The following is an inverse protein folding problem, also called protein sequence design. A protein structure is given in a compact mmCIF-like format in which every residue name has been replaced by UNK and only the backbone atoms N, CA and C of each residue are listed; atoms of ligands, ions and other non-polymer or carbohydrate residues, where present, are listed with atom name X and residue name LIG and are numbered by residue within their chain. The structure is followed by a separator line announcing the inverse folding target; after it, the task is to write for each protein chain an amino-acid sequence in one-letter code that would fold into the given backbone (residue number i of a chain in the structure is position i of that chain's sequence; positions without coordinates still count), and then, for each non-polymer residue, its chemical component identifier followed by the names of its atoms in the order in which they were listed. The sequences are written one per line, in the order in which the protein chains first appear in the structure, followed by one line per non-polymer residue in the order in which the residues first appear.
data_IF_535902416987
#
_entry.id   IF_535902416987
#
_cell.length_a   1.000
_cell.length_b   1.000
_cell.length_c   1.000
_cell.angle_alpha   90.00
_cell.angle_beta   90.00
_cell.angle_gamma   90.00
#
_symmetry.space_group_name_H-M   'P 1'
#
loop_
_entity.id
_entity.type
_entity.pdbx_description
1 polymer ?
#
# COMPACT_ATOMS: atom_id res chain seq x y z
N UNK A 1 -70.14 -25.15 42.43
CA UNK A 1 -69.00 -25.32 42.90
C UNK A 1 -67.76 -25.11 42.00
N UNK A 2 -68.11 -23.89 40.60
CA UNK A 2 -66.71 -24.07 39.81
C UNK A 2 -66.51 -22.26 39.68
N UNK A 3 -66.05 -21.70 40.56
CA UNK A 3 -66.21 -19.94 40.30
C UNK A 3 -64.38 -20.22 41.23
N UNK A 4 -63.17 -20.36 40.83
CA UNK A 4 -62.36 -20.09 41.43
C UNK A 4 -60.75 -20.19 40.77
N UNK A 5 -60.56 -20.03 39.20
CA UNK A 5 -59.31 -20.20 38.27
C UNK A 5 -58.75 -19.59 37.33
N UNK A 6 -59.68 -18.30 37.37
CA UNK A 6 -59.29 -17.38 36.33
C UNK A 6 -58.33 -16.43 36.53
N UNK A 7 -58.03 -16.25 37.66
CA UNK A 7 -57.24 -14.96 38.15
C UNK A 7 -55.73 -15.13 37.69
N UNK A 8 -55.25 -16.85 38.32
CA UNK A 8 -53.88 -17.34 38.42
C UNK A 8 -53.89 -17.63 36.57
N UNK A 9 -54.38 -17.77 36.38
CA UNK A 9 -54.30 -17.95 34.39
C UNK A 9 -53.57 -16.84 34.17
N UNK A 10 -54.12 -15.90 34.32
CA UNK A 10 -53.68 -14.51 33.46
C UNK A 10 -52.60 -13.83 34.23
N UNK A 11 -52.42 -14.36 35.34
CA UNK A 11 -50.57 -13.68 36.06
C UNK A 11 -49.77 -14.59 35.41
N UNK A 12 -49.79 -16.13 35.12
CA UNK A 12 -49.08 -17.12 34.76
C UNK A 12 -48.75 -16.55 33.36
N UNK A 13 -50.17 -16.20 32.19
CA UNK A 13 -49.70 -15.63 30.84
C UNK A 13 -49.06 -14.42 30.36
N UNK A 14 -49.46 -13.75 31.94
CA UNK A 14 -48.38 -12.33 31.78
C UNK A 14 -46.61 -12.56 32.03
N UNK A 15 -46.37 -12.89 33.56
CA UNK A 15 -45.25 -14.00 33.26
C UNK A 15 -44.48 -14.48 32.26
N UNK A 16 -45.45 -15.40 31.68
CA UNK A 16 -44.48 -15.62 30.39
C UNK A 16 -44.47 -14.48 29.07
N UNK A 17 -45.42 -14.09 28.91
CA UNK A 17 -45.48 -12.99 28.11
C UNK A 17 -43.74 -12.09 28.48
N UNK A 18 -43.29 -11.34 29.71
CA UNK A 18 -42.64 -11.15 29.81
C UNK A 18 -41.57 -11.48 29.70
N UNK A 19 -41.50 -13.09 30.15
CA UNK A 19 -39.91 -13.98 29.69
C UNK A 19 -39.97 -14.16 28.31
N UNK A 20 -40.92 -13.91 27.20
CA UNK A 20 -40.79 -13.82 25.84
C UNK A 20 -40.06 -12.73 25.11
N UNK A 21 -40.45 -11.59 25.78
CA UNK A 21 -40.21 -10.25 25.51
C UNK A 21 -38.64 -10.06 26.18
N UNK A 22 -37.84 -10.59 27.32
CA UNK A 22 -36.57 -10.68 27.32
C UNK A 22 -35.64 -11.09 26.75
N UNK A 23 -36.35 -12.87 26.09
CA UNK A 23 -35.27 -13.46 24.62
C UNK A 23 -35.03 -12.71 23.48
N UNK A 24 -35.83 -11.63 22.75
CA UNK A 24 -35.85 -11.15 22.26
C UNK A 24 -35.50 -9.89 21.59
N UNK A 25 -34.45 -9.10 23.20
CA UNK A 25 -34.14 -8.18 23.11
C UNK A 25 -33.01 -8.34 21.82
N UNK A 26 -33.08 -7.67 20.52
CA UNK A 26 -32.06 -7.40 19.70
C UNK A 26 -30.59 -7.56 19.81
N UNK A 27 -29.84 -8.41 20.47
CA UNK A 27 -28.53 -8.23 20.13
C UNK A 27 -28.13 -6.94 19.60
N UNK A 28 -27.71 -5.60 19.69
CA UNK A 28 -27.29 -4.87 19.10
C UNK A 28 -26.37 -4.95 18.41
N UNK A 29 -26.73 -5.53 17.27
CA UNK A 29 -25.63 -6.29 16.33
C UNK A 29 -25.22 -4.82 15.87
N UNK A 30 -23.99 -4.21 16.15
CA UNK A 30 -23.14 -3.23 15.63
C UNK A 30 -22.59 -3.74 14.74
N UNK A 31 -23.26 -2.77 13.43
CA UNK A 31 -23.21 -3.49 12.42
C UNK A 31 -21.61 -3.14 11.75
N UNK A 32 -20.56 -3.85 11.63
CA UNK A 32 -19.02 -4.26 11.69
C UNK A 32 -18.71 -2.62 10.38
N UNK A 33 -18.52 -1.88 10.34
CA UNK A 33 -17.76 -1.31 9.87
C UNK A 33 -16.54 -1.81 9.34
N UNK A 34 -16.61 -1.83 7.83
CA UNK A 34 -15.79 -2.37 6.90
C UNK A 34 -14.98 -1.18 6.03
N UNK A 35 -13.59 -1.04 6.97
CA UNK A 35 -12.43 -0.08 5.53
C UNK A 35 -11.73 -0.62 4.67
N UNK A 36 -12.43 -0.46 3.68
CA UNK A 36 -12.23 -1.17 1.83
C UNK A 36 -10.71 -0.63 1.67
N UNK A 37 -9.53 -1.31 1.68
CA UNK A 37 -8.25 -0.68 0.95
C UNK A 37 -7.77 -1.72 -0.30
N UNK A 38 -7.56 -1.09 -1.08
CA UNK A 38 -7.08 -1.43 -2.25
C UNK A 38 -5.54 -1.58 -2.10
N UNK A 39 -4.76 -2.80 -2.97
CA UNK A 39 -3.14 -2.85 -2.77
C UNK A 39 -2.49 -3.77 -3.57
N UNK A 40 -1.41 -3.40 -4.44
CA UNK A 40 -0.47 -4.06 -5.08
C UNK A 40 0.13 -4.99 -4.62
N UNK A 41 0.20 -5.08 -3.25
CA UNK A 41 0.74 -6.00 -2.38
C UNK A 41 0.20 -7.66 -2.75
N UNK A 42 0.95 -8.65 -2.79
CA UNK A 42 -0.06 -10.09 -3.11
C UNK A 42 -0.38 -10.47 -1.71
N UNK A 43 -1.39 -11.34 -1.66
CA UNK A 43 -1.50 -11.58 -0.50
C UNK A 43 -0.81 -12.35 0.41
N UNK A 44 -0.10 -13.20 0.08
CA UNK A 44 0.89 -14.33 0.79
C UNK A 44 2.17 -13.69 0.69
N UNK A 45 2.47 -12.24 0.93
CA UNK A 45 3.22 -11.10 1.11
C UNK A 45 4.26 -10.93 3.09
N UNK A 46 4.73 -10.86 2.60
CA UNK A 46 4.98 -10.37 4.10
C UNK A 46 4.74 -9.22 4.51
N UNK A 47 4.54 -8.36 3.86
CA UNK A 47 3.42 -7.41 3.69
C UNK A 47 1.95 -7.07 4.26
N UNK A 48 1.44 -7.57 3.20
CA UNK A 48 0.11 -8.72 3.62
C UNK A 48 0.20 -8.94 4.67
N UNK A 49 0.90 -9.87 5.50
CA UNK A 49 0.83 -10.73 6.43
C UNK A 49 0.82 -9.42 7.72
N UNK A 50 1.59 -8.25 8.28
CA UNK A 50 1.41 -7.22 9.08
C UNK A 50 0.36 -6.57 9.35
N UNK A 51 -0.51 -6.21 7.79
CA UNK A 51 -1.92 -6.07 7.64
C UNK A 51 -2.77 -6.73 8.03
N UNK A 52 -3.09 -7.92 7.90
CA UNK A 52 -3.74 -8.75 8.45
C UNK A 52 -3.79 -9.22 9.92
N UNK A 53 -2.43 -9.10 10.51
CA UNK A 53 -2.66 -9.28 11.60
C UNK A 53 -3.32 -7.49 12.32
N UNK A 54 -2.64 -6.39 12.14
CA UNK A 54 -2.98 -5.26 12.10
C UNK A 54 -4.58 -4.93 12.14
N UNK A 55 -5.17 -5.53 10.99
CA UNK A 55 -6.57 -5.25 10.81
C UNK A 55 -7.33 -6.67 11.86
N UNK A 56 -6.66 -7.78 12.69
CA UNK A 56 -7.35 -8.65 13.52
C UNK A 56 -7.18 -7.92 14.93
N UNK A 57 -6.33 -7.12 15.32
CA UNK A 57 -5.90 -6.61 16.27
C UNK A 57 -7.04 -5.24 16.40
N UNK A 58 -7.12 -4.57 14.95
CA UNK A 58 -8.04 -3.39 15.22
C UNK A 58 -9.45 -4.18 15.57
N UNK A 59 -9.78 -5.51 14.82
CA UNK A 59 -11.13 -5.75 15.08
C UNK A 59 -11.41 -6.41 16.86
N UNK A 60 -10.00 -6.67 17.28
CA UNK A 60 -10.49 -6.91 18.93
C UNK A 60 -10.35 -6.11 19.70
N UNK A 61 -9.78 -5.11 19.40
CA UNK A 61 -9.68 -3.55 20.38
C UNK A 61 -11.08 -2.98 19.95
N UNK A 62 -11.85 -2.78 19.11
CA UNK A 62 -13.03 -2.21 19.10
C UNK A 62 -14.15 -3.28 19.27
N UNK A 63 -14.09 -4.44 19.60
CA UNK A 63 -15.25 -5.00 20.04
C UNK A 63 -16.13 -5.68 18.71
N UNK A 64 -15.28 -6.14 17.22
CA UNK A 64 -15.81 -6.14 16.42
C UNK A 64 -16.34 -4.94 15.78
N UNK A 65 -16.46 -3.78 16.09
CA UNK A 65 -16.90 -2.70 15.41
C UNK A 65 -16.05 -2.33 14.15
N UNK A 66 -14.59 -2.21 13.68
CA UNK A 66 -13.98 -2.03 12.79
C UNK A 66 -13.10 -3.40 12.22
N UNK A 67 -13.35 -2.97 11.31
CA UNK A 67 -12.52 -4.26 10.19
C UNK A 67 -11.78 -3.56 8.88
N UNK A 68 -10.32 -3.97 8.76
CA UNK A 68 -9.65 -3.57 7.67
C UNK A 68 -10.21 -4.52 6.41
N UNK A 69 -10.76 -3.93 5.26
CA UNK A 69 -11.12 -5.22 4.06
C UNK A 69 -9.59 -4.87 3.04
N UNK A 70 -9.00 -5.78 2.45
CA UNK A 70 -8.01 -5.79 1.49
C UNK A 70 -8.39 -5.93 0.15
N UNK A 71 -8.33 -5.68 -0.18
CA UNK A 71 -7.89 -6.02 -1.88
C UNK A 71 -6.59 -6.52 -2.45
N UNK A 72 -6.35 -7.38 -2.88
CA UNK A 72 -4.84 -7.59 -2.67
C UNK A 72 -4.62 -8.03 -4.10
N UNK A 73 -3.35 -8.00 -4.48
CA UNK A 73 -2.81 -7.92 -5.80
C UNK A 73 -2.96 -6.92 -7.09
N UNK A 74 -3.31 -5.88 -6.75
CA UNK A 74 -3.92 -5.11 -7.66
C UNK A 74 -5.29 -5.22 -8.39
N UNK A 75 -6.35 -6.08 -7.56
CA UNK A 75 -7.13 -6.69 -8.08
C UNK A 75 -8.63 -5.82 -7.85
N UNK A 76 -8.22 -4.06 -7.46
CA UNK A 76 -9.23 -3.07 -7.87
C UNK A 76 -8.90 -2.26 -9.10
N UNK A 77 -7.73 -2.49 -9.68
CA UNK A 77 -6.77 -1.84 -10.94
C UNK A 77 -6.07 -0.76 -10.16
N UNK A 78 -5.22 -0.16 -11.47
CA UNK A 78 -4.23 0.39 -11.55
C UNK A 78 -4.35 1.65 -10.27
N UNK A 79 -3.45 2.43 -9.25
CA UNK A 79 -3.74 3.72 -8.67
C UNK A 79 -4.99 5.14 -9.24
N UNK A 80 -4.36 5.12 -10.34
CA UNK A 80 -5.45 6.40 -11.14
C UNK A 80 -6.87 5.69 -11.12
N UNK A 81 -7.45 4.43 -11.27
CA UNK A 81 -8.68 3.89 -11.04
C UNK A 81 -8.50 3.94 -9.64
N UNK A 82 -7.67 3.62 -8.45
CA UNK A 82 -8.13 3.39 -7.05
C UNK A 82 -8.34 4.96 -6.97
N UNK A 83 -7.95 6.05 -6.89
CA UNK A 83 -8.24 6.98 -6.60
C UNK A 83 -9.70 7.54 -7.24
N UNK A 84 -9.90 7.04 -8.31
CA UNK A 84 -11.44 6.94 -8.56
C UNK A 84 -12.40 6.63 -7.78
N UNK A 85 -12.31 5.04 -7.65
CA UNK A 85 -12.91 4.54 -6.60
C UNK A 85 -13.37 4.69 -5.00
N UNK A 86 -12.51 5.38 -4.58
CA UNK A 86 -12.30 5.96 -3.53
C UNK A 86 -13.06 7.67 -3.56
N UNK A 87 -12.90 7.97 -4.54
CA UNK A 87 -13.87 9.26 -4.55
C UNK A 87 -15.10 9.17 -4.68
N UNK A 88 -15.36 8.54 -4.96
CA UNK A 88 -17.11 7.92 -5.24
C UNK A 88 -17.50 7.11 -3.85
N UNK A 89 -16.25 6.24 -3.39
CA UNK A 89 -17.22 5.45 -1.85
C UNK A 89 -16.58 4.18 -2.25
N UNK A 90 -16.62 3.72 -3.83
CA UNK A 90 -16.81 2.27 -3.79
C UNK A 90 -15.82 1.46 -3.11
N UNK A 91 -14.33 1.81 -2.85
CA UNK A 91 -13.05 1.36 -1.81
C UNK A 91 -13.04 3.28 -0.87
N UNK A 92 -12.37 2.69 0.32
CA UNK A 92 -11.92 3.53 1.20
C UNK A 92 -10.32 4.31 1.28
N UNK A 93 -9.79 3.26 0.96
CA UNK A 93 -8.63 3.65 0.89
C UNK A 93 -7.38 2.63 -0.02
N UNK A 94 -6.16 3.48 -0.37
CA UNK A 94 -5.64 2.35 -1.20
C UNK A 94 -3.85 2.68 -0.90
N UNK A 95 -3.04 1.94 -0.96
CA UNK A 95 -1.80 1.96 -1.03
C UNK A 95 -1.19 2.45 -2.06
N UNK A 96 -0.18 3.39 -2.23
CA UNK A 96 0.34 4.28 -3.09
C UNK A 96 1.91 4.20 -2.97
N UNK A 97 2.08 5.12 -3.95
CA UNK A 97 3.84 5.89 -3.89
C UNK A 97 3.78 7.02 -4.56
N UNK A 98 4.46 7.74 -3.83
CA UNK A 98 4.98 9.17 -4.37
C UNK A 98 3.93 9.66 -6.09
N UNK A 99 4.25 8.96 -7.36
CA UNK A 99 4.10 9.36 -8.09
C UNK A 99 2.74 9.09 -8.39
N UNK A 100 1.94 8.92 -7.80
CA UNK A 100 0.73 7.87 -8.14
C UNK A 100 0.00 9.61 -7.66
N UNK A 101 0.54 10.46 -6.61
CA UNK A 101 -0.26 12.04 -6.04
C UNK A 101 0.50 13.19 -7.17
N UNK A 102 1.83 12.91 -7.81
CA UNK A 102 2.23 13.46 -8.88
C UNK A 102 1.66 14.93 -9.46
N UNK A 103 0.42 14.67 -9.75
CA UNK A 103 -0.81 15.20 -10.26
C UNK A 103 -1.18 16.52 -9.70
N UNK A 104 -1.30 15.94 -8.08
CA UNK A 104 -2.30 16.53 -7.24
C UNK A 104 -1.35 17.37 -5.78
N UNK A 105 -0.24 16.59 -5.47
CA UNK A 105 0.79 16.37 -4.81
C UNK A 105 2.38 16.32 -5.15
N UNK A 106 2.80 16.99 -5.90
CA UNK A 106 3.57 17.43 -6.41
C UNK A 106 5.25 16.71 -5.48
N UNK A 107 5.21 18.07 -4.59
CA UNK A 107 6.20 17.85 -3.23
C UNK A 107 6.70 16.18 -2.63
N UNK A 108 5.47 15.27 -2.84
CA UNK A 108 5.95 14.29 -2.26
C UNK A 108 6.67 13.13 -3.42
N UNK A 109 7.35 14.17 -4.40
CA UNK A 109 8.27 13.30 -5.49
C UNK A 109 9.62 13.09 -5.36
N UNK A 110 9.81 13.82 -4.19
CA UNK A 110 11.46 13.98 -3.67
C UNK A 110 12.16 12.99 -3.87
N UNK A 111 11.58 12.24 -2.80
CA UNK A 111 12.11 10.50 -2.72
C UNK A 111 12.22 9.75 -4.32
N UNK A 112 11.17 9.74 -4.88
CA UNK A 112 11.22 9.43 -6.60
C UNK A 112 12.30 9.55 -7.33
N UNK A 113 13.10 11.38 -6.92
CA UNK A 113 13.75 11.92 -7.80
C UNK A 113 15.05 10.60 -8.36
N UNK A 114 15.22 10.60 -9.42
CA UNK A 114 16.41 10.12 -10.46
C UNK A 114 18.03 10.68 -9.79
N UNK A 115 18.54 9.61 -8.79
CA UNK A 115 20.04 10.07 -8.29
C UNK A 115 19.86 11.20 -7.58
N UNK A 116 18.98 11.38 -6.80
CA UNK A 116 18.77 12.62 -5.57
C UNK A 116 19.71 12.05 -4.55
N UNK A 117 19.40 10.74 -4.20
CA UNK A 117 20.08 10.14 -3.38
C UNK A 117 21.29 8.78 -3.52
N UNK A 118 21.97 8.97 -2.61
CA UNK A 118 23.29 7.98 -2.69
C UNK A 118 23.36 7.02 -2.03
N UNK A 119 22.28 7.62 -0.63
CA UNK A 119 22.84 6.31 0.20
C UNK A 119 21.04 6.75 1.28
N UNK A 120 21.31 5.75 2.34
CA UNK A 120 19.98 5.84 2.96
C UNK A 120 20.38 7.16 4.39
N UNK A 121 21.94 7.35 4.53
CA UNK A 121 21.74 8.59 5.63
C UNK A 121 21.38 10.10 4.97
N UNK A 122 21.38 10.06 3.90
CA UNK A 122 20.70 11.04 2.84
C UNK A 122 19.19 11.28 2.65
N UNK A 123 18.91 10.29 2.62
CA UNK A 123 17.21 10.00 2.51
C UNK A 123 16.83 10.26 4.31
N UNK A 124 17.14 9.77 5.51
CA UNK A 124 17.29 10.03 6.83
C UNK A 124 16.85 11.25 6.74
N UNK A 125 18.20 11.84 6.45
CA UNK A 125 18.35 13.74 6.85
C UNK A 125 17.19 14.30 5.88
N UNK A 126 16.91 14.01 4.83
CA UNK A 126 15.51 14.49 4.62
C UNK A 126 14.62 14.42 5.25
N UNK A 127 14.01 12.78 5.02
CA UNK A 127 12.77 12.58 6.26
C UNK A 127 12.81 13.33 7.53
N UNK A 128 13.24 13.44 8.12
CA UNK A 128 13.38 14.36 9.35
C UNK A 128 13.19 15.69 9.15
N UNK A 129 13.41 16.06 8.20
CA UNK A 129 12.95 17.57 8.04
C UNK A 129 11.58 17.78 7.45
N UNK A 130 11.00 16.95 6.45
CA UNK A 130 9.93 17.41 5.57
C UNK A 130 8.80 16.15 5.47
N UNK A 131 8.87 14.77 6.63
CA UNK A 131 7.54 13.82 6.38
C UNK A 131 6.72 14.65 6.87
N UNK A 132 6.82 15.25 8.02
CA UNK A 132 5.62 16.02 8.48
C UNK A 132 4.83 16.77 8.26
N UNK A 133 6.44 17.64 7.17
CA UNK A 133 5.09 18.50 6.13
C UNK A 133 4.08 17.70 5.00
N UNK A 134 4.75 16.96 4.86
CA UNK A 134 4.05 16.25 3.53
C UNK A 134 3.21 15.27 4.31
N UNK A 135 2.95 14.75 5.18
CA UNK A 135 1.52 14.24 6.38
C UNK A 135 0.82 15.04 6.34
N UNK A 136 0.75 16.96 6.68
CA UNK A 136 -0.13 17.60 6.65
C UNK A 136 -0.84 18.06 5.28
N UNK A 137 0.01 18.33 4.48
CA UNK A 137 -0.20 18.05 2.79
C UNK A 137 -1.28 17.32 2.30
N UNK A 138 -1.66 15.93 2.79
CA UNK A 138 -2.72 14.75 2.64
C UNK A 138 -3.81 15.51 3.32
N UNK A 139 -3.91 15.72 4.19
CA UNK A 139 -5.08 16.46 5.44
C UNK A 139 -5.66 17.71 4.72
N UNK A 140 -4.87 18.21 3.68
CA UNK A 140 -5.40 19.21 2.73
C UNK A 140 -6.24 18.93 1.62
N UNK A 141 -5.58 17.46 1.13
CA UNK A 141 -6.19 16.50 0.06
C UNK A 141 -7.42 15.82 0.65
N UNK A 142 -8.02 15.78 1.88
CA UNK A 142 -8.62 15.07 2.49
C UNK A 142 -8.51 13.59 2.53
N UNK A 143 -6.97 12.95 2.61
CA UNK A 143 -6.69 12.14 3.33
C UNK A 143 -6.12 11.96 4.49
N UNK A 144 -6.43 10.61 5.07
CA UNK A 144 -5.74 10.45 6.54
C UNK A 144 -4.15 9.48 5.64
N UNK A 145 -3.51 10.21 6.42
CA UNK A 145 -1.85 8.77 5.90
C UNK A 145 -1.25 8.64 7.70
N UNK A 146 -0.60 7.76 7.54
CA UNK A 146 -0.31 6.91 8.84
C UNK A 146 1.33 6.61 8.90
N UNK A 147 2.04 7.40 8.11
CA UNK A 147 3.70 8.03 7.68
C UNK A 147 3.64 6.74 6.63
N UNK A 148 5.32 7.40 5.88
CA UNK A 148 5.56 6.85 5.37
C UNK A 148 6.53 5.24 5.54
N UNK A 149 6.57 4.32 4.75
CA UNK A 149 7.59 2.55 4.21
C UNK A 149 8.70 3.09 2.90
N UNK A 150 9.87 3.10 3.62
CA UNK A 150 10.69 2.84 2.95
C UNK A 150 10.43 1.44 1.72
N UNK A 151 10.69 1.31 0.79
CA UNK A 151 10.84 0.33 -0.18
C UNK A 151 12.42 -0.28 -0.35
N UNK A 152 13.46 0.82 -0.06
CA UNK A 152 15.03 1.00 -0.33
C UNK A 152 14.58 1.79 -1.58
N UNK A 153 16.38 1.29 -2.25
CA UNK A 153 16.75 1.81 -3.77
C UNK A 153 16.42 1.13 -4.86
N UNK A 154 15.92 1.39 -5.75
CA UNK A 154 15.56 0.75 -6.97
C UNK A 154 16.96 0.78 -8.02
N UNK A 155 16.98 -0.71 -8.52
CA UNK A 155 17.98 -0.96 -8.96
C UNK A 155 17.67 -0.90 -10.50
N UNK A 156 18.24 -1.27 -11.62
CA UNK A 156 18.33 -1.31 -12.77
C UNK A 156 18.58 -2.99 -13.19
N UNK A 157 17.20 -3.00 -13.47
CA UNK A 157 17.63 -4.38 -13.82
C UNK A 157 17.01 -5.34 -14.97
N UNK A 158 17.43 -5.59 -15.98
CA UNK A 158 16.96 -6.53 -17.27
C UNK A 158 18.02 -7.90 -18.20
N UNK A 159 17.21 -7.83 -18.90
CA UNK A 159 17.58 -9.10 -19.65
C UNK A 159 19.73 -9.56 -20.00
N UNK A 160 19.81 -8.07 -20.68
CA UNK A 160 21.11 -8.03 -21.16
C UNK A 160 21.97 -7.27 -19.95
N UNK A 161 22.71 -7.34 -19.93
CA UNK A 161 24.10 -6.90 -19.10
C UNK A 161 23.92 -4.62 -19.69
N UNK A 162 23.66 -3.89 -18.32
CA UNK A 162 23.69 -2.51 -18.51
C UNK A 162 24.89 -1.98 -17.65
N UNK A 163 25.93 -1.65 -18.24
CA UNK A 163 27.22 -1.04 -17.97
C UNK A 163 27.51 0.08 -17.65
N UNK A 164 26.80 1.44 -18.72
CA UNK A 164 26.58 2.60 -19.20
C UNK A 164 25.67 2.89 -19.89
N UNK A 165 25.76 3.60 -20.08
CA UNK A 165 24.61 5.13 -20.92
C UNK A 165 24.36 4.17 -22.36
N UNK A 166 25.54 3.60 -23.19
CA UNK A 166 25.42 3.38 -24.24
C UNK A 166 24.28 1.79 -24.69
N UNK A 167 24.54 1.26 -23.31
CA UNK A 167 23.75 0.09 -23.18
C UNK A 167 22.41 0.26 -23.02
N UNK A 168 21.85 1.71 -22.74
CA UNK A 168 20.51 2.17 -22.59
C UNK A 168 20.00 2.21 -23.75
N UNK A 169 20.87 2.85 -24.81
CA UNK A 169 20.08 2.91 -26.02
C UNK A 169 19.50 2.34 -26.78
N UNK A 170 18.23 2.58 -27.40
CA UNK A 170 17.50 1.64 -28.07
C UNK A 170 16.47 0.45 -27.00
N UNK A 171 16.75 0.68 -25.80
CA UNK A 171 15.96 0.05 -25.31
C UNK A 171 14.82 0.52 -24.61
N UNK A 172 13.90 -0.38 -24.82
CA UNK A 172 12.73 0.07 -24.25
C UNK A 172 12.32 0.32 -22.32
N UNK A 173 12.72 1.59 -21.72
CA UNK A 173 12.86 1.01 -20.44
C UNK A 173 11.34 1.65 -19.87
N UNK A 174 11.01 1.01 -18.75
CA UNK A 174 9.74 0.91 -18.20
C UNK A 174 9.71 2.04 -16.73
N UNK A 175 8.49 3.25 -16.90
CA UNK A 175 8.44 4.20 -15.93
C UNK A 175 6.97 3.86 -15.35
N UNK A 176 6.98 4.09 -14.13
CA UNK A 176 5.07 4.41 -13.22
C UNK A 176 4.51 5.63 -14.47
N UNK A 177 3.46 4.87 -14.65
CA UNK A 177 2.45 5.66 -15.66
C UNK A 177 2.14 7.12 -14.35
N UNK A 178 2.23 8.39 -15.30
CA UNK A 178 2.19 9.53 -14.47
C UNK A 178 3.43 10.06 -14.13
N UNK A 179 4.84 9.28 -14.16
CA UNK A 179 5.99 10.06 -13.54
C UNK A 179 6.53 10.77 -15.02
N UNK A 180 6.05 12.34 -15.26
CA UNK A 180 6.58 13.15 -15.78
C UNK A 180 7.72 13.36 -15.51
N UNK A 181 8.53 13.72 -14.78
CA UNK A 181 9.45 14.25 -14.34
C UNK A 181 10.71 12.87 -15.18
N UNK A 182 10.60 11.47 -14.46
CA UNK A 182 11.40 10.62 -14.67
C UNK A 182 11.29 10.31 -16.27
N UNK A 183 10.00 10.54 -16.94
CA UNK A 183 9.72 10.43 -18.81
C UNK A 183 10.51 11.81 -19.55
N UNK A 184 10.74 13.11 -18.75
CA UNK A 184 11.27 14.01 -19.46
C UNK A 184 12.41 14.07 -19.41
N UNK A 185 12.93 13.69 -18.26
CA UNK A 185 14.74 13.38 -17.95
C UNK A 185 15.08 12.18 -19.02
N UNK A 186 14.65 11.24 -19.31
CA UNK A 186 14.58 10.41 -20.17
C UNK A 186 15.05 10.55 -21.60
N UNK A 187 13.55 11.34 -22.10
CA UNK A 187 13.51 12.49 -23.35
C UNK A 187 14.94 13.03 -23.69
N UNK A 188 14.85 13.76 -22.61
CA UNK A 188 16.12 14.64 -22.57
C UNK A 188 17.89 13.99 -22.97
N UNK A 189 17.65 12.35 -22.34
CA UNK A 189 18.82 11.60 -22.55
C UNK A 189 18.62 11.45 -23.91
N UNK A 190 17.78 11.47 -24.79
CA UNK A 190 17.45 10.13 -25.84
C UNK A 190 17.00 8.86 -25.66
N UNK A 191 16.77 8.53 -24.97
CA UNK A 191 16.61 7.19 -24.30
C UNK A 191 14.77 7.11 -24.68
N UNK A 192 14.79 5.68 -24.30
CA UNK A 192 12.89 5.14 -25.05
C UNK A 192 12.11 4.98 -23.50
N UNK A 193 11.47 5.80 -23.00
CA UNK A 193 10.74 5.88 -21.91
C UNK A 193 9.67 5.13 -22.46
N UNK A 194 8.62 4.12 -21.54
CA UNK A 194 7.50 2.91 -21.94
C UNK A 194 6.80 3.39 -20.66
N UNK A 195 5.70 4.24 -20.57
CA UNK A 195 4.74 4.38 -19.49
C UNK A 195 3.98 3.02 -19.39
N UNK A 196 3.93 2.56 -18.43
CA UNK A 196 2.92 1.49 -18.15
C UNK A 196 2.55 1.47 -16.53
N UNK A 197 1.17 1.29 -16.05
CA UNK A 197 0.87 0.84 -14.42
C UNK A 197 1.52 -0.10 -14.09
N UNK A 198 1.92 -0.16 -12.44
CA UNK A 198 2.51 -1.27 -11.79
C UNK A 198 2.33 -2.42 -12.29
N UNK A 199 0.84 -2.46 -12.60
CA UNK A 199 0.57 -4.21 -12.80
C UNK A 199 0.25 -4.59 -14.08
N UNK A 200 0.78 -3.59 -15.18
CA UNK A 200 1.21 -4.63 -16.66
C UNK A 200 2.51 -4.85 -17.05
N UNK A 201 3.39 -4.31 -15.80
CA UNK A 201 5.08 -4.87 -15.95
C UNK A 201 5.46 -6.04 -16.02
N UNK A 202 4.91 -6.91 -15.07
CA UNK A 202 5.28 -8.16 -15.71
C UNK A 202 5.26 -8.74 -17.04
N UNK A 203 3.71 -8.45 -17.57
CA UNK A 203 3.62 -9.27 -18.69
C UNK A 203 4.42 -8.44 -19.75
N UNK A 204 4.50 -7.40 -19.69
CA UNK A 204 5.55 -5.94 -20.58
C UNK A 204 6.67 -6.63 -20.63
N UNK A 205 7.58 -7.01 -19.57
CA UNK A 205 8.66 -7.88 -19.85
C UNK A 205 8.34 -9.19 -20.36
N UNK A 206 7.27 -10.03 -20.22
CA UNK A 206 7.18 -10.90 -20.83
C UNK A 206 6.82 -11.25 -22.34
N UNK A 207 6.02 -10.36 -22.92
CA UNK A 207 6.23 -9.70 -24.04
C UNK A 207 7.54 -9.18 -24.42
N UNK A 208 7.77 -8.63 -23.75
CA UNK A 208 8.99 -7.46 -24.51
C UNK A 208 8.17 -6.12 -25.12
N UNK A 209 7.37 -5.95 -24.72
CA UNK A 209 6.89 -4.29 -24.28
C UNK A 209 8.36 -3.66 -23.67
N UNK A 210 9.18 -4.14 -22.69
CA UNK A 210 9.70 -3.23 -22.02
C UNK A 210 10.68 -4.30 -21.67
N UNK A 211 12.23 -3.83 -21.93
CA UNK A 211 13.55 -4.50 -21.76
C UNK A 211 14.17 -4.52 -20.09
N UNK A 212 13.69 -2.73 -19.59
CA UNK A 212 14.67 -2.36 -18.33
C UNK A 212 13.02 -1.77 -17.60
N UNK A 213 13.67 -2.73 -16.12
CA UNK A 213 12.95 -1.58 -15.25
C UNK A 213 13.88 -1.20 -14.27
N UNK A 214 13.54 0.38 -13.56
CA UNK A 214 14.18 0.45 -12.04
C UNK A 214 13.36 0.07 -11.00
N UNK A 215 13.51 -0.57 -9.95
CA UNK A 215 12.73 -0.94 -9.11
C UNK A 215 13.40 -1.34 -7.53
N UNK A 216 13.28 -1.53 -6.73
CA UNK A 216 13.44 -2.18 -5.38
C UNK A 216 13.89 -3.98 -4.97
N UNK A 217 14.76 -4.23 -5.21
CA UNK A 217 15.09 -5.76 -4.86
C UNK A 217 13.16 -6.47 -4.59
N UNK A 218 13.02 -6.02 -3.10
CA UNK A 218 11.67 -6.17 -2.69
C UNK A 218 10.73 -6.67 -3.58
N UNK A 219 10.51 -5.22 -4.19
CA UNK A 219 9.28 -5.68 -5.13
C UNK A 219 9.39 -6.38 -6.30
N UNK A 220 10.78 -6.26 -6.56
CA UNK A 220 10.99 -7.38 -7.79
C UNK A 220 10.46 -8.74 -7.84
N UNK A 221 11.14 -8.80 -5.81
CA UNK A 221 10.94 -10.67 -5.70
C UNK A 221 9.13 -10.52 -5.37
N UNK A 222 8.55 -10.04 -4.55
CA UNK A 222 7.06 -9.26 -4.56
C UNK A 222 6.35 -10.56 -5.83
N UNK A 223 6.50 -8.99 -6.43
CA UNK A 223 6.15 -9.23 -7.84
C UNK A 223 6.52 -9.84 -8.67
N UNK A 224 7.14 -10.81 -8.50
CA UNK A 224 7.66 -11.85 -9.29
C UNK A 224 8.56 -11.13 -11.08
N UNK A 225 8.75 -10.27 -10.82
CA UNK A 225 9.69 -9.36 -11.86
C UNK A 225 10.56 -10.24 -12.10
N UNK A 226 12.09 -10.52 -11.15
CA UNK A 226 13.02 -11.25 -11.37
C UNK A 226 13.03 -12.59 -12.27
N UNK A 227 11.77 -12.89 -12.36
CA UNK A 227 11.33 -14.26 -13.23
C UNK A 227 11.56 -13.68 -14.88
N UNK A 228 11.79 -12.59 -15.00
CA UNK A 228 11.67 -11.75 -16.68
C UNK A 228 13.24 -10.74 -16.33
N UNK A 229 13.91 -11.34 -15.85
CA UNK A 229 15.54 -10.28 -15.72
C UNK A 229 16.91 -11.16 -15.36
N UNK A 230 17.36 -10.89 -16.09
CA UNK A 230 19.07 -11.71 -15.81
C UNK A 230 20.24 -11.39 -15.02
N UNK A 231 19.82 -9.55 -15.20
CA UNK A 231 21.10 -9.10 -14.26
C UNK A 231 20.38 -7.71 -13.96
N UNK A 232 21.04 -7.49 -12.54
CA UNK A 232 21.19 -6.27 -11.77
C UNK A 232 22.12 -5.11 -11.59
N UNK A 233 21.40 -4.15 -11.99
CA UNK A 233 22.93 -3.28 -12.21
C UNK A 233 23.05 -2.22 -10.81
N UNK A 234 24.27 -2.35 -10.22
CA UNK A 234 24.42 -1.96 -8.75
C UNK A 234 24.36 -0.15 -8.90
N UNK A 235 23.60 0.25 -9.34
CA UNK A 235 23.31 1.82 -9.09
C UNK A 235 22.07 2.22 -8.66
N UNK A 236 22.20 3.16 -7.64
CA UNK A 236 20.85 3.39 -6.79
C UNK A 236 19.89 4.51 -7.69
N UNK A 237 19.17 4.54 -8.38
CA UNK A 237 18.57 5.31 -9.30
C UNK A 237 17.51 6.31 -8.78
N UNK A 238 16.90 5.70 -7.70
CA UNK A 238 15.76 6.38 -6.96
C UNK A 238 15.58 5.77 -5.78
N UNK A 239 15.28 6.44 -4.60
CA UNK A 239 14.89 5.75 -3.45
C UNK A 239 12.95 5.50 -3.63
N UNK A 240 12.34 4.12 -3.17
CA UNK A 240 11.15 4.17 -3.31
C UNK A 240 10.40 4.01 -1.85
N UNK A 241 9.61 4.95 -1.48
CA UNK A 241 8.55 4.89 -0.95
C UNK A 241 7.16 4.52 -1.02
N UNK A 242 6.63 4.09 0.01
CA UNK A 242 4.93 3.47 -0.53
C UNK A 242 4.42 4.21 1.27
N UNK A 243 2.81 4.59 0.77
CA UNK A 243 1.93 5.07 1.99
C UNK A 243 0.64 4.58 2.00
N UNK A 244 -0.39 4.65 3.33
CA UNK A 244 -1.62 3.88 2.92
C UNK A 244 -2.37 5.43 3.17
N UNK A 245 -3.25 6.09 1.53
CA UNK A 245 -4.01 7.01 2.00
C UNK A 245 -5.55 6.30 2.25
N UNK A 246 -6.27 6.73 3.16
CA UNK A 246 -7.71 6.84 3.52
C UNK A 246 -8.30 8.02 3.46
N UNK A 247 -9.22 7.95 2.81
CA UNK A 247 -10.51 9.47 2.87
C UNK A 247 -10.91 9.57 4.34
N UNK A 248 -10.78 10.91 4.31
CA UNK A 248 -11.33 11.34 5.45
C UNK A 248 -12.49 11.27 5.95
N UNK A 249 -13.33 11.48 5.32
CA UNK A 249 -14.46 11.42 5.62
C UNK A 249 -15.14 9.36 5.54
N UNK A 250 -14.35 8.30 5.91
CA UNK A 250 -14.19 7.39 5.82
C UNK A 250 -13.96 7.13 7.58
N UNK A 251 -13.16 7.61 8.06
CA UNK A 251 -12.08 8.00 9.29
C UNK A 251 -13.18 9.08 9.97
N UNK A 252 -13.86 10.11 9.65
CA UNK A 252 -14.59 10.58 10.33
C UNK A 252 -15.84 10.40 10.99
N UNK A 253 -16.17 9.16 10.49
CA UNK A 253 -17.56 8.13 10.46
C UNK A 253 -17.02 7.30 12.24
N UNK A 254 -15.89 6.62 12.30
CA UNK A 254 -15.37 6.24 13.54
C UNK A 254 -15.39 6.88 14.36
N UNK A 255 -16.10 6.51 15.79
CA UNK A 255 -15.67 7.30 16.79
C UNK A 255 -14.34 8.22 17.45
N UNK A 256 -14.39 8.72 18.45
CA UNK A 256 -12.75 9.11 18.49
C UNK A 256 -12.05 7.70 19.15
N UNK A 257 -12.63 7.14 19.83
CA UNK A 257 -11.69 5.98 20.35
C UNK A 257 -11.45 5.03 19.24
N UNK A 258 -12.62 4.63 18.23
CA UNK A 258 -12.27 3.74 17.09
C UNK A 258 -11.14 3.95 16.09
N UNK A 259 -11.39 5.58 16.34
CA UNK A 259 -10.00 6.06 15.02
C UNK A 259 -8.84 6.29 15.77
N UNK A 260 -8.73 6.61 17.24
CA UNK A 260 -7.21 6.31 17.67
C UNK A 260 -6.76 4.78 17.55
N UNK A 261 -7.57 4.24 18.10
CA UNK A 261 -7.26 2.28 17.73
C UNK A 261 -6.32 2.34 16.52
N UNK A 262 -7.28 2.37 15.04
CA UNK A 262 -7.16 2.36 13.76
C UNK A 262 -5.69 3.31 13.46
N UNK A 263 -5.91 4.38 14.08
CA UNK A 263 -4.38 5.40 13.53
C UNK A 263 -3.03 4.35 14.34
N UNK A 264 -3.49 4.33 15.71
CA UNK A 264 -2.20 3.50 16.56
C UNK A 264 -1.72 2.20 16.06
N UNK A 265 -2.50 1.49 15.40
CA UNK A 265 -2.32 -0.16 14.53
C UNK A 265 -1.45 0.51 13.61
N UNK A 266 -2.29 1.25 12.72
CA UNK A 266 -1.56 1.40 11.31
C UNK A 266 -0.08 1.94 11.21
N UNK A 267 -0.03 3.07 12.19
CA UNK A 267 0.41 3.67 12.52
C UNK A 267 1.91 2.98 12.89
N UNK A 268 2.08 2.32 13.93
CA UNK A 268 3.04 0.95 14.25
C UNK A 268 3.38 0.10 12.97
N UNK A 269 2.39 -0.29 12.12
CA UNK A 269 3.06 -1.02 11.21
C UNK A 269 3.40 -0.50 10.18
N UNK A 270 3.47 0.56 9.84
CA UNK A 270 4.53 1.50 8.97
C UNK A 270 5.76 2.02 9.53
N UNK A 271 5.31 2.38 10.56
CA UNK A 271 6.86 2.23 11.38
C UNK A 271 7.91 1.07 11.79
N UNK A 272 7.31 -0.22 11.70
CA UNK A 272 8.10 -0.84 11.92
C UNK A 272 8.44 -1.80 10.59
N UNK A 273 7.48 -1.93 9.66
CA UNK A 273 8.32 -1.59 7.77
C UNK A 273 8.90 -0.88 7.61
N UNK A 274 8.84 0.28 8.22
CA UNK A 274 9.86 1.75 7.61
C UNK A 274 11.18 1.44 8.69
N UNK A 275 11.41 0.61 9.70
CA UNK A 275 12.16 0.72 10.30
C UNK A 275 13.15 -0.52 9.98
N UNK A 276 12.56 -1.58 9.40
CA UNK A 276 13.08 -2.60 8.76
C UNK A 276 13.73 -2.70 7.26
N UNK A 277 13.18 -1.81 6.55
CA UNK A 277 13.17 -1.21 5.27
C UNK A 277 14.53 -1.89 4.51
N UNK A 278 15.79 -1.31 5.29
CA UNK A 278 17.11 -1.18 4.79
C UNK A 278 17.39 -3.29 4.47
N UNK A 279 17.34 -3.42 5.64
CA UNK A 279 17.98 -4.61 6.02
C UNK A 279 17.17 -5.36 5.03
N UNK A 280 14.94 -5.25 4.77
CA UNK A 280 14.66 -6.34 3.77
C UNK A 280 15.50 -5.98 2.58
N UNK A 281 15.49 -4.90 2.45
CA UNK A 281 16.23 -4.70 0.78
C UNK A 281 17.38 -4.97 0.72
N UNK A 282 18.19 -5.21 1.56
CA UNK A 282 19.64 -5.92 1.54
C UNK A 282 19.53 -7.20 1.36
N UNK A 283 18.47 -7.92 2.03
CA UNK A 283 17.77 -9.63 2.50
C UNK A 283 17.64 -9.86 0.61
N UNK A 284 16.70 -8.95 0.11
CA UNK A 284 15.90 -9.64 -0.79
C UNK A 284 16.93 -8.93 -2.60
N UNK A 285 18.22 -8.09 -1.75
CA UNK A 285 19.14 -7.78 -3.07
C UNK A 285 20.24 -9.32 -2.85
N UNK A 286 20.66 -9.69 -2.12
CA UNK A 286 21.54 -11.23 -1.75
C UNK A 286 20.12 -12.07 -2.13
N UNK A 287 18.64 -12.39 -1.92
CA UNK A 287 18.10 -13.60 -2.47
C UNK A 287 18.08 -12.93 -4.39
N UNK A 288 18.43 -12.37 -4.93
CA UNK A 288 18.19 -12.05 -6.07
C UNK A 288 19.62 -12.50 -6.86
N UNK A 289 20.43 -12.39 -5.99
CA UNK A 289 21.82 -12.71 -6.54
C UNK A 289 21.92 -14.01 -6.38
N UNK A 290 21.24 -15.03 -5.53
CA UNK A 290 21.64 -16.20 -5.06
C UNK A 290 20.51 -17.19 -5.52
N UNK A 291 19.37 -16.29 -6.21
CA UNK A 291 18.68 -17.31 -7.40
C UNK A 291 19.26 -17.49 -8.88
N UNK A 292 20.22 -16.55 -9.09
CA UNK A 292 21.15 -16.12 -10.12
C UNK A 292 21.02 -15.18 -10.89
N UNK A 293 20.51 -14.09 -10.41
CA UNK A 293 20.43 -12.58 -10.82
C UNK A 293 22.05 -12.33 -11.08
N UNK A 294 22.63 -11.89 -12.18
CA UNK A 294 23.72 -11.28 -12.04
C UNK A 294 24.00 -9.83 -12.05
N UNK A 295 24.84 -9.94 -10.75
CA UNK A 295 25.51 -8.84 -10.56
C UNK A 295 26.39 -7.66 -12.06
N UNK A 296 25.88 -6.63 -11.86
CA UNK A 296 26.86 -5.73 -13.02
C UNK A 296 27.33 -4.13 -12.52
N UNK A 297 28.20 -4.17 -12.71
CA UNK A 297 28.92 -2.61 -12.29
C UNK A 297 28.53 -1.11 -13.28
N UNK A 298 28.06 -0.58 -12.88
CA UNK A 298 27.86 0.53 -13.87
C UNK A 298 29.16 1.42 -14.21
#
# INVERSE_FOLDING_TARGET
MIISNKKNIKNILFVFVFYIVSFFAPDSAFSQFQIKIATLAPQNSEWAQKFLEGSTEIQKKTDNRVKLKFYWGGAQGNAKKNLQKIKIGQIHGATFSPTDFQEVFPDLNIYGLPFLFRDHSEVDFVREKIDDELELGFKKLRFNTYGFAGGGFAYVMSNNAIKGYDDLQNKKIWLPQGDLISYKAMESLNLLPIPLPMTDVLTGLQTGLIDIVAIPPVVALALQWHTKVNYITKIPVLYAMGFLAIDTRVINRLSKDDRKIVSDVITRIYSDVDTNSQKDSDNAYNALINIGIKEVEF
#
